data_IF_321544445607
#
_entry.id   IF_321544445607
#
_cell.length_a   1.000
_cell.length_b   1.000
_cell.length_c   1.000
_cell.angle_alpha   90.00
_cell.angle_beta   90.00
_cell.angle_gamma   90.00
#
_symmetry.space_group_name_H-M   'P 1'
#
loop_
_entity.id
_entity.type
_entity.pdbx_description
1 polymer ?
#
# COMPACT_ATOMS: atom_id res chain seq x y z
N UNK A 1 -17.81 6.80 4.98
CA UNK A 1 -18.04 8.35 4.43
C UNK A 1 -17.78 9.06 6.15
N UNK A 2 -18.04 8.85 6.53
CA UNK A 2 -17.94 9.63 8.46
C UNK A 2 -16.69 9.95 8.69
N UNK A 3 -15.71 9.10 8.65
CA UNK A 3 -14.32 9.51 8.97
C UNK A 3 -13.89 10.91 8.24
N UNK A 4 -14.16 11.18 7.05
CA UNK A 4 -13.81 12.02 5.66
C UNK A 4 -14.35 13.13 6.50
N UNK A 5 -15.58 12.98 6.56
CA UNK A 5 -16.65 14.40 6.48
C UNK A 5 -16.18 14.83 8.35
N UNK A 6 -15.70 13.96 9.29
CA UNK A 6 -15.47 14.47 10.41
C UNK A 6 -14.13 15.13 10.22
N UNK A 7 -12.79 14.34 9.33
CA UNK A 7 -11.85 15.01 9.61
C UNK A 7 -12.18 17.07 8.64
N UNK A 8 -13.04 16.98 7.48
CA UNK A 8 -13.43 18.22 7.00
C UNK A 8 -14.09 18.93 7.56
N UNK A 9 -14.87 18.85 8.57
CA UNK A 9 -15.60 19.71 10.06
C UNK A 9 -14.79 19.74 10.92
N UNK A 10 -13.55 19.04 11.26
CA UNK A 10 -12.43 18.98 12.50
C UNK A 10 -13.40 18.81 13.66
N UNK A 11 -14.51 17.82 13.40
CA UNK A 11 -14.80 16.92 14.58
C UNK A 11 -13.92 15.78 15.03
N UNK A 12 -14.09 15.09 16.25
CA UNK A 12 -14.09 13.43 16.61
C UNK A 12 -12.58 13.58 15.84
N UNK A 13 -11.52 14.87 16.01
CA UNK A 13 -9.84 14.68 14.95
C UNK A 13 -9.36 13.68 16.08
N UNK A 14 -9.03 13.63 17.49
CA UNK A 14 -8.68 12.33 17.94
C UNK A 14 -9.39 11.13 18.08
N UNK A 15 -10.22 10.70 17.80
CA UNK A 15 -10.22 9.37 17.26
C UNK A 15 -10.37 9.10 16.20
N UNK A 16 -9.88 9.77 14.72
CA UNK A 16 -9.25 9.40 13.81
C UNK A 16 -7.63 10.09 13.56
N UNK A 17 -7.47 10.31 14.74
CA UNK A 17 -5.77 10.51 14.73
C UNK A 17 -4.91 8.93 14.37
N UNK A 18 -5.45 8.47 14.76
CA UNK A 18 -4.60 6.72 14.29
C UNK A 18 -5.95 5.94 13.28
N UNK A 19 -5.28 5.24 12.48
CA UNK A 19 -6.26 4.50 11.44
C UNK A 19 -5.24 3.35 11.37
N UNK A 20 -6.35 2.33 11.13
CA UNK A 20 -5.10 1.10 10.86
C UNK A 20 -5.48 0.94 9.08
N UNK A 21 -4.61 -0.38 8.42
CA UNK A 21 -4.45 -0.31 7.42
C UNK A 21 -5.61 -0.42 6.12
N UNK A 22 -6.71 -1.32 7.18
CA UNK A 22 -7.82 -1.04 6.02
C UNK A 22 -8.58 0.15 5.68
N UNK A 23 -8.95 0.86 6.95
CA UNK A 23 -9.56 1.87 7.48
C UNK A 23 -9.10 3.13 6.29
N UNK A 24 -7.77 3.10 6.53
CA UNK A 24 -6.94 4.10 5.73
C UNK A 24 -7.27 4.13 4.90
N UNK A 25 -7.01 2.71 3.99
CA UNK A 25 -7.01 2.23 2.40
C UNK A 25 -8.72 2.67 1.84
N UNK A 26 -9.68 2.23 2.77
CA UNK A 26 -10.99 2.98 2.68
C UNK A 26 -11.55 4.22 2.28
N UNK A 27 -10.38 4.67 2.94
CA UNK A 27 -10.54 6.38 3.33
C UNK A 27 -10.04 6.87 1.96
N UNK A 28 -9.27 6.40 1.48
CA UNK A 28 -8.36 6.43 0.68
C UNK A 28 -9.19 6.18 -1.21
N UNK A 29 -9.29 5.29 -1.05
CA UNK A 29 -10.45 4.98 -1.83
C UNK A 29 -12.13 6.07 -2.20
N UNK A 30 -12.72 6.05 -1.35
CA UNK A 30 -13.50 7.23 -1.00
C UNK A 30 -12.64 8.66 -1.36
N UNK A 31 -11.99 9.15 -0.73
CA UNK A 31 -11.33 10.39 -0.86
C UNK A 31 -11.03 10.58 -2.49
N UNK A 32 -10.64 9.46 -3.58
CA UNK A 32 -10.21 10.02 -4.91
C UNK A 32 -11.73 9.74 -5.35
N UNK A 33 -12.59 8.89 -5.25
CA UNK A 33 -14.19 9.00 -5.75
C UNK A 33 -14.71 10.04 -5.56
N UNK A 34 -14.68 10.78 -4.15
CA UNK A 34 -14.80 12.07 -3.89
C UNK A 34 -14.08 13.36 -4.59
N UNK A 35 -13.16 13.09 -4.92
CA UNK A 35 -11.97 14.01 -5.42
C UNK A 35 -11.72 14.98 -3.92
N UNK A 36 -11.90 14.20 -3.05
CA UNK A 36 -11.58 15.33 -2.01
C UNK A 36 -9.88 14.99 -0.95
N UNK A 37 -9.09 14.31 -1.99
CA UNK A 37 -7.42 14.10 -1.34
C UNK A 37 -6.88 15.07 -0.84
N UNK A 38 -7.36 16.38 -1.83
CA UNK A 38 -6.17 18.07 -1.52
C UNK A 38 -6.67 17.58 -0.44
N UNK A 39 -7.82 17.77 0.48
CA UNK A 39 -8.54 18.15 1.35
C UNK A 39 -8.17 17.78 2.78
N UNK A 40 -7.40 16.28 2.32
CA UNK A 40 -6.78 15.25 3.56
C UNK A 40 -5.67 15.38 3.61
N UNK A 41 -4.42 16.09 3.00
CA UNK A 41 -3.43 15.96 2.44
C UNK A 41 -2.44 15.97 4.13
N UNK A 42 -2.89 17.34 5.41
CA UNK A 42 -2.34 17.19 6.46
C UNK A 42 -2.01 15.47 6.98
N UNK A 43 -3.75 15.36 6.98
CA UNK A 43 -3.79 13.71 7.45
C UNK A 43 -3.21 12.96 7.00
N UNK A 44 -3.26 13.10 5.82
CA UNK A 44 -2.39 11.42 4.85
C UNK A 44 -1.00 11.34 5.71
N UNK A 45 -0.21 12.56 5.89
CA UNK A 45 1.20 13.06 6.01
C UNK A 45 1.09 11.63 7.75
N UNK A 46 -0.25 12.01 8.39
CA UNK A 46 0.40 12.16 9.93
C UNK A 46 -0.29 10.45 10.46
N UNK A 47 -1.21 10.06 9.11
CA UNK A 47 -1.88 8.66 9.28
C UNK A 47 -0.94 7.71 8.87
N UNK A 48 0.01 8.18 7.57
CA UNK A 48 1.17 7.09 7.24
C UNK A 48 2.27 6.94 8.65
N UNK A 49 2.40 8.37 8.68
CA UNK A 49 3.78 8.45 9.64
C UNK A 49 3.96 7.63 11.28
N UNK A 50 2.10 7.52 11.49
CA UNK A 50 2.21 6.58 12.50
C UNK A 50 1.64 5.53 12.53
N UNK A 51 1.67 5.15 11.29
CA UNK A 51 2.10 3.26 10.57
C UNK A 51 3.81 3.02 11.06
N UNK A 52 3.77 2.93 12.05
CA UNK A 52 5.25 2.34 12.49
C UNK A 52 5.41 1.52 13.32
N UNK A 53 6.18 0.10 12.53
CA UNK A 53 6.34 -0.76 13.03
C UNK A 53 5.55 -2.39 12.78
N UNK A 54 6.55 -3.26 12.37
CA UNK A 54 5.92 -4.85 12.07
C UNK A 54 3.95 -4.71 11.57
N UNK A 55 4.28 -4.06 10.47
CA UNK A 55 2.83 -4.20 9.58
C UNK A 55 2.97 -5.66 8.52
N UNK A 56 1.81 -6.33 9.19
CA UNK A 56 1.68 -7.46 8.30
C UNK A 56 2.07 -7.09 6.87
N UNK A 57 2.47 -8.36 5.89
CA UNK A 57 2.00 -8.61 4.53
C UNK A 57 0.97 -7.89 4.14
N UNK A 58 -0.33 -8.38 4.95
CA UNK A 58 -1.25 -7.20 4.14
C UNK A 58 -1.70 -6.44 4.84
N UNK A 59 -1.11 -5.56 5.84
CA UNK A 59 -1.58 -4.72 6.13
C UNK A 59 -0.69 -3.99 4.96
N UNK A 60 0.71 -3.46 4.57
CA UNK A 60 1.38 -3.57 3.96
C UNK A 60 0.55 -3.23 2.05
N UNK A 61 -0.21 -4.48 2.28
CA UNK A 61 -1.22 -4.05 0.81
C UNK A 61 -2.17 -3.32 0.65
N UNK A 62 -2.61 -3.51 1.95
CA UNK A 62 -3.64 -2.02 2.09
C UNK A 62 -3.05 -0.47 2.36
N UNK A 63 -1.95 -0.66 2.75
CA UNK A 63 -1.37 0.90 2.65
C UNK A 63 -0.70 0.91 1.46
N UNK A 64 -0.46 0.34 0.02
CA UNK A 64 0.09 0.39 -0.48
C UNK A 64 -1.19 0.81 -1.75
N UNK A 65 -2.27 0.10 -1.60
CA UNK A 65 -3.90 0.97 -2.39
C UNK A 65 -3.93 2.30 -1.50
N UNK A 66 -3.52 2.54 -0.27
CA UNK A 66 -3.69 3.57 0.61
C UNK A 66 -2.76 5.01 -0.24
N UNK A 67 -1.95 4.72 -0.86
CA UNK A 67 -0.66 5.33 -0.67
C UNK A 67 -0.99 5.93 -2.39
N UNK A 68 -1.32 4.68 -3.13
CA UNK A 68 -1.78 4.99 -4.78
C UNK A 68 -3.14 5.86 -4.43
N UNK A 69 -3.90 5.87 -3.71
CA UNK A 69 -5.34 6.59 -4.28
C UNK A 69 -5.37 8.34 -3.41
N UNK A 70 -4.26 7.86 -2.58
CA UNK A 70 -4.48 9.26 -1.78
C UNK A 70 -3.19 10.01 -2.91
N UNK A 71 -2.66 9.11 -4.01
CA UNK A 71 -1.46 10.10 -4.64
C UNK A 71 -0.17 10.68 -3.60
N UNK A 72 0.23 9.75 -2.84
CA UNK A 72 1.41 9.87 -1.75
C UNK A 72 2.24 9.30 -2.37
N UNK A 73 3.25 10.07 -3.64
CA UNK A 73 4.12 9.03 -3.95
C UNK A 73 5.54 8.70 -3.25
N UNK A 74 5.54 9.77 -1.85
CA UNK A 74 6.96 9.28 -1.06
C UNK A 74 6.24 8.03 -0.25
N UNK A 75 4.91 8.08 0.05
CA UNK A 75 4.48 7.03 1.30
C UNK A 75 4.20 5.58 -0.21
N UNK A 76 3.95 5.87 -1.34
CA UNK A 76 3.96 4.48 -1.98
C UNK A 76 5.19 3.97 -2.36
N UNK A 77 6.40 5.02 -2.89
CA UNK A 77 7.97 4.52 -2.94
C UNK A 77 8.19 3.69 -1.56
N UNK A 78 8.19 3.94 -0.62
CA UNK A 78 8.54 3.55 0.91
C UNK A 78 7.67 2.01 1.32
N UNK A 79 6.31 2.11 0.78
CA UNK A 79 5.54 0.63 1.22
C UNK A 79 5.93 -0.06 0.14
N UNK A 80 6.44 0.36 -0.98
CA UNK A 80 6.49 -0.71 -2.02
C UNK A 80 7.87 -1.56 -1.80
N UNK A 81 8.79 -0.29 -1.37
CA UNK A 81 10.28 -1.34 -0.69
C UNK A 81 10.19 -2.13 0.09
N UNK A 82 8.92 -1.85 1.33
CA UNK A 82 8.58 -2.58 2.16
C UNK A 82 7.79 -4.11 1.83
N UNK A 83 6.96 -3.95 0.83
CA UNK A 83 6.60 -5.12 0.84
C UNK A 83 7.01 -5.87 -0.64
N UNK A 84 8.29 -5.35 -1.33
CA UNK A 84 9.82 -6.18 -1.86
C UNK A 84 10.73 -6.64 -1.33
N UNK A 85 10.87 -6.32 -0.08
CA UNK A 85 11.65 -6.92 0.77
C UNK A 85 11.11 -7.84 1.89
N UNK A 86 9.49 -7.74 2.34
CA UNK A 86 9.32 -8.71 3.23
C UNK A 86 8.39 -9.69 2.00
N UNK A 87 8.17 -9.96 0.65
CA UNK A 87 7.60 -10.84 -0.29
C UNK A 87 8.61 -11.66 -0.10
N UNK A 88 8.45 -13.13 0.45
CA UNK A 88 8.98 -14.17 -0.09
C UNK A 88 7.77 -14.23 -1.29
N UNK A 89 7.97 -15.69 -1.67
CA UNK A 89 7.20 -16.34 -3.10
C UNK A 89 5.48 -16.29 -3.22
N UNK A 90 4.95 -15.54 -2.25
CA UNK A 90 3.15 -15.50 -1.97
C UNK A 90 3.01 -14.62 -1.80
N UNK A 91 4.08 -13.06 -2.72
CA UNK A 91 2.89 -11.92 -2.73
C UNK A 91 1.44 -12.15 -4.04
N UNK A 92 1.48 -12.92 -4.57
CA UNK A 92 0.79 -13.31 -5.50
C UNK A 92 -0.67 -13.70 -4.69
N UNK A 93 -0.69 -14.67 -3.26
CA UNK A 93 -1.69 -15.23 -2.76
C UNK A 93 -2.58 -13.86 -1.68
N UNK A 94 -1.27 -13.12 -1.41
CA UNK A 94 -2.15 -11.94 -0.49
C UNK A 94 -2.59 -11.00 -1.21
N UNK A 95 -2.46 -10.59 -2.51
CA UNK A 95 -3.30 -10.02 -3.58
C UNK A 95 -4.57 -10.26 -3.52
N UNK A 96 -4.81 -11.66 -4.00
CA UNK A 96 -5.58 -12.71 -4.28
C UNK A 96 -7.01 -12.25 -3.36
N UNK A 97 -6.06 -12.45 -1.92
CA UNK A 97 -7.37 -12.26 -0.99
C UNK A 97 -7.75 -10.75 -0.37
N UNK A 98 -7.40 -9.89 -1.06
CA UNK A 98 -7.95 -8.42 -0.69
C UNK A 98 -8.57 -8.10 -1.73
N UNK A 99 -10.21 -7.78 -1.92
CA UNK A 99 -11.13 -7.30 -2.63
C UNK A 99 -10.23 -5.72 -3.25
N UNK A 100 -10.11 -5.42 -2.15
CA UNK A 100 -9.30 -3.66 -2.54
C UNK A 100 -8.06 -3.35 -3.59
N UNK A 101 -7.62 -4.88 -3.60
CA UNK A 101 -6.71 -4.68 -4.37
C UNK A 101 -6.92 -4.77 -6.11
N UNK A 102 -8.18 -5.27 -6.28
CA UNK A 102 -9.23 -5.47 -7.30
C UNK A 102 -8.87 -4.18 -8.14
N UNK A 103 -8.86 -2.80 -6.90
CA UNK A 103 -8.99 -1.34 -7.67
C UNK A 103 -7.67 -0.66 -8.30
N UNK A 104 -6.85 -1.54 -7.90
CA UNK A 104 -5.16 -0.99 -8.64
C UNK A 104 -5.32 -1.42 -9.91
N UNK A 105 -4.56 -0.45 -10.29
CA UNK A 105 -4.26 -0.86 -12.22
C UNK A 105 -3.54 -2.12 -12.36
N UNK A 106 -3.78 -3.07 -13.33
CA UNK A 106 -3.34 -4.41 -13.62
C UNK A 106 -1.53 -4.30 -14.01
N UNK A 107 -1.27 -3.13 -13.56
CA UNK A 107 0.25 -3.02 -14.18
C UNK A 107 1.15 -2.98 -12.45
N UNK A 108 0.34 -2.58 -11.63
CA UNK A 108 1.20 -2.96 -10.30
C UNK A 108 0.90 -4.17 -9.81
N UNK A 109 -0.29 -4.95 -10.61
CA UNK A 109 -0.21 -6.26 -9.69
C UNK A 109 0.63 -7.15 -10.73
N UNK A 110 1.84 -6.75 -11.57
CA UNK A 110 2.72 -7.77 -12.13
C UNK A 110 4.20 -7.22 -11.86
N UNK A 111 4.19 -7.50 -10.53
CA UNK A 111 5.61 -7.76 -9.37
C UNK A 111 6.26 -9.15 -10.01
N UNK A 112 6.81 -8.75 -10.90
CA UNK A 112 7.95 -10.28 -11.80
C UNK A 112 8.61 -10.56 -10.58
N UNK A 113 8.51 -11.87 -9.95
CA UNK A 113 9.50 -12.82 -9.23
C UNK A 113 10.83 -12.38 -9.91
N UNK A 114 11.68 -11.81 -9.77
CA UNK A 114 12.98 -11.26 -10.30
C UNK A 114 13.89 -12.62 -9.89
N UNK A 115 13.83 -12.70 -11.32
CA UNK A 115 14.39 -14.34 -11.77
C UNK A 115 15.16 -14.88 -10.71
N UNK A 116 15.48 -16.10 -10.16
CA UNK A 116 16.26 -17.48 -9.65
C UNK A 116 16.49 -18.00 -11.58
N UNK A 117 17.00 -17.26 -12.32
CA UNK A 117 17.92 -17.64 -13.39
C UNK A 117 19.03 -17.10 -13.42
N UNK A 118 19.68 -17.04 -12.88
CA UNK A 118 21.16 -17.16 -13.17
C UNK A 118 21.95 -17.55 -12.10
N UNK A 119 22.64 -18.57 -13.13
CA UNK A 119 23.99 -19.56 -12.88
C UNK A 119 23.87 -21.15 -12.77
N UNK A 120 23.62 -21.65 -14.05
CA UNK A 120 23.14 -22.24 -14.23
C UNK A 120 23.89 -23.13 -15.81
N UNK A 121 25.02 -22.08 -16.31
CA UNK A 121 26.11 -23.22 -17.82
C UNK A 121 27.39 -22.44 -17.15
N UNK A 122 28.20 -23.01 -17.05
CA UNK A 122 28.60 -24.60 -17.98
C UNK A 122 29.94 -24.38 -18.19
N UNK A 123 30.70 -25.12 -17.51
CA UNK A 123 32.63 -25.79 -17.76
C UNK A 123 32.67 -26.97 -17.62
N UNK A 124 32.36 -27.54 -18.70
CA UNK A 124 32.54 -29.23 -19.05
C UNK A 124 33.61 -28.34 -20.12
N UNK A 125 34.87 -28.49 -20.07
CA UNK A 125 35.80 -28.77 -21.17
C UNK A 125 37.26 -29.41 -20.62
N UNK A 126 37.35 -30.34 -20.24
CA UNK A 126 38.66 -31.56 -21.10
C UNK A 126 39.30 -30.66 -21.98
N UNK A 127 40.28 -30.58 -22.24
CA UNK A 127 41.52 -31.18 -23.05
C UNK A 127 42.81 -30.70 -22.34
#
# INVERSE_FOLDING_TARGET
MEIILSVLHYQNLKTYDTLHAKELAAVALHSDKYDCTKALRPWISQWFGRIRGGSSTDDLALLLVAAYFFRASEHFKSVSARIVRQANANLSSIWASHDMMAFLPQELKRVRARDSANHGYGTTLTD
#
